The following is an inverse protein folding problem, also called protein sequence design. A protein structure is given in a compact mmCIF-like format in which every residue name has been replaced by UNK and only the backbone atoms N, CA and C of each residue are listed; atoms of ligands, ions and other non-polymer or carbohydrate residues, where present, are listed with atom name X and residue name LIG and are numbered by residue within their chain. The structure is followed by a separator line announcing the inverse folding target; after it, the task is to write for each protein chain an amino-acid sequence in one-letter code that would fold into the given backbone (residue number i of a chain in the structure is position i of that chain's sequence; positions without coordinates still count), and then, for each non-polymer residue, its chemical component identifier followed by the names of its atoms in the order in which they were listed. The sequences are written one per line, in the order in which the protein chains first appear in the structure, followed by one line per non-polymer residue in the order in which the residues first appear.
data_IF_069126656785
#
_entry.id   IF_069126656785
#
_cell.length_a   1.000
_cell.length_b   1.000
_cell.length_c   1.000
_cell.angle_alpha   90.00
_cell.angle_beta   90.00
_cell.angle_gamma   90.00
#
_symmetry.space_group_name_H-M   'P 1'
#
loop_
_entity.id
_entity.type
_entity.pdbx_description
1 polymer ?
#
# COMPACT_ATOMS: atom_id res chain seq x y z
N UNK A 1 -57.58 -4.61 8.74
CA UNK A 1 -56.53 -4.65 7.67
C UNK A 1 -55.80 -3.77 7.37
N UNK A 2 -55.59 -2.54 8.08
CA UNK A 2 -54.96 -0.99 7.30
C UNK A 2 -53.77 -1.96 6.98
N UNK A 3 -53.31 -1.37 5.74
CA UNK A 3 -51.81 -1.65 4.70
C UNK A 3 -51.05 -0.47 4.92
N UNK A 4 -49.85 -0.84 5.84
CA UNK A 4 -48.96 0.35 5.66
C UNK A 4 -48.74 0.93 4.58
N UNK A 5 -48.86 2.12 4.57
CA UNK A 5 -48.36 3.37 4.06
C UNK A 5 -47.17 3.24 3.14
N UNK A 6 -47.19 3.37 2.03
CA UNK A 6 -45.67 3.22 1.04
C UNK A 6 -44.53 4.15 1.67
N UNK A 7 -45.03 5.44 1.80
CA UNK A 7 -44.64 6.51 2.15
C UNK A 7 -43.43 6.13 3.05
N UNK A 8 -44.22 5.62 4.23
CA UNK A 8 -43.32 5.00 5.53
C UNK A 8 -42.11 4.14 5.56
N UNK A 9 -42.44 3.12 3.99
CA UNK A 9 -41.49 1.94 4.19
C UNK A 9 -40.24 2.66 2.96
N UNK A 10 -40.75 3.74 2.23
CA UNK A 10 -39.46 4.42 1.66
C UNK A 10 -38.79 5.52 2.87
N UNK A 11 -39.21 5.52 3.54
CA UNK A 11 -38.75 6.44 4.36
C UNK A 11 -37.67 5.52 5.73
N UNK A 12 -38.14 4.81 5.77
CA UNK A 12 -37.32 3.40 7.15
C UNK A 12 -36.21 2.70 5.87
N UNK A 13 -36.24 2.84 4.33
CA UNK A 13 -34.79 2.38 3.60
C UNK A 13 -34.17 3.57 3.16
N UNK A 14 -34.48 4.77 3.27
CA UNK A 14 -33.63 6.08 2.88
C UNK A 14 -32.70 6.32 4.06
N UNK A 15 -33.86 6.14 5.48
CA UNK A 15 -32.72 6.30 6.82
C UNK A 15 -31.76 5.67 6.72
N UNK A 16 -31.77 4.17 6.51
CA UNK A 16 -30.73 3.31 6.88
C UNK A 16 -29.69 3.60 5.81
N UNK A 17 -30.24 4.19 4.17
CA UNK A 17 -29.11 4.38 3.69
C UNK A 17 -28.38 5.51 3.82
N UNK A 18 -28.98 6.60 4.25
CA UNK A 18 -28.02 7.48 5.10
C UNK A 18 -27.09 7.53 6.05
N UNK A 19 -27.64 6.91 6.82
CA UNK A 19 -26.86 6.21 8.44
C UNK A 19 -25.53 5.69 7.83
N UNK A 20 -25.79 4.70 6.60
CA UNK A 20 -24.35 3.75 6.17
C UNK A 20 -23.47 4.93 5.83
N UNK A 21 -24.22 5.71 5.15
CA UNK A 21 -23.12 6.29 3.86
C UNK A 21 -22.63 7.47 4.88
N UNK A 22 -23.30 8.28 6.24
CA UNK A 22 -22.70 9.18 6.97
C UNK A 22 -21.95 8.71 7.79
N UNK A 23 -21.74 7.21 8.24
CA UNK A 23 -20.96 6.80 8.67
C UNK A 23 -19.18 6.21 8.20
N UNK A 24 -19.40 5.91 7.06
CA UNK A 24 -18.00 5.86 5.40
C UNK A 24 -17.70 7.10 5.56
N UNK A 25 -18.79 8.06 5.46
CA UNK A 25 -18.32 9.55 5.04
C UNK A 25 -16.93 10.16 6.20
N UNK A 26 -18.00 9.84 7.25
CA UNK A 26 -17.11 10.16 8.50
C UNK A 26 -15.72 9.87 8.68
N UNK A 27 -15.21 8.18 8.51
CA UNK A 27 -14.62 7.52 8.67
C UNK A 27 -13.17 8.05 7.54
N UNK A 28 -13.99 8.05 6.43
CA UNK A 28 -12.78 8.57 5.42
C UNK A 28 -12.23 10.04 5.54
N UNK A 29 -12.87 10.75 6.53
CA UNK A 29 -13.01 12.46 6.21
C UNK A 29 -11.48 12.12 7.27
N UNK A 30 -11.87 11.99 8.64
CA UNK A 30 -10.93 10.99 9.60
C UNK A 30 -9.68 10.30 8.71
N UNK A 31 -9.50 9.50 8.37
CA UNK A 31 -8.54 8.91 7.58
C UNK A 31 -8.26 10.03 6.96
N UNK A 32 -8.33 10.85 6.08
CA UNK A 32 -7.60 11.81 5.47
C UNK A 32 -6.60 13.39 6.05
N UNK A 33 -7.93 13.53 7.52
CA UNK A 33 -6.82 14.33 7.85
C UNK A 33 -5.50 13.66 9.36
N UNK A 34 -5.46 12.00 9.08
CA UNK A 34 -4.26 11.49 9.84
C UNK A 34 -3.43 11.61 8.26
N UNK A 35 -3.90 11.29 7.06
CA UNK A 35 -3.25 11.09 6.13
C UNK A 35 -2.19 12.38 5.68
N UNK A 36 -2.50 13.87 6.08
CA UNK A 36 -2.15 15.00 5.57
C UNK A 36 -1.26 15.70 7.26
N UNK A 37 -2.18 15.27 7.78
CA UNK A 37 -1.53 15.80 9.14
C UNK A 37 -0.52 15.22 9.77
N UNK A 38 -0.88 13.86 10.23
CA UNK A 38 0.15 13.30 10.85
C UNK A 38 1.26 12.37 10.24
N UNK A 39 0.84 11.92 8.88
CA UNK A 39 1.07 11.06 7.98
C UNK A 39 2.48 12.20 7.17
N UNK A 40 1.61 13.22 6.51
CA UNK A 40 2.58 14.18 5.71
C UNK A 40 3.08 15.23 6.59
N UNK A 41 2.66 15.33 7.75
CA UNK A 41 3.21 16.76 9.08
C UNK A 41 2.60 17.83 8.22
N UNK A 42 1.64 17.73 7.25
CA UNK A 42 1.41 19.13 6.62
C UNK A 42 0.70 20.95 7.49
N UNK A 43 1.26 21.13 6.90
CA UNK A 43 1.14 23.15 8.42
C UNK A 43 0.49 23.79 6.89
N UNK A 44 -0.21 24.76 8.10
CA UNK A 44 -0.85 25.92 6.90
C UNK A 44 0.22 26.38 6.65
N UNK A 45 -0.31 27.05 5.32
CA UNK A 45 0.22 27.57 4.02
C UNK A 45 1.31 27.16 3.34
N UNK A 46 1.47 25.64 3.37
CA UNK A 46 1.97 25.11 2.84
C UNK A 46 1.56 24.81 1.30
N UNK A 47 1.91 24.30 0.28
CA UNK A 47 1.38 24.09 -1.08
C UNK A 47 1.17 22.86 -1.28
N UNK A 48 0.11 21.97 -1.34
CA UNK A 48 -0.32 20.74 -1.58
C UNK A 48 -1.38 20.02 -2.63
N UNK A 49 -0.74 19.01 -3.20
CA UNK A 49 -0.88 18.67 -4.66
C UNK A 49 -1.95 17.18 -4.22
N UNK A 50 -2.67 17.03 -4.50
CA UNK A 50 -3.50 15.65 -4.89
C UNK A 50 -3.38 14.93 -6.29
N UNK A 51 -2.71 14.05 -7.07
CA UNK A 51 -2.97 13.85 -7.72
C UNK A 51 -3.72 12.47 -8.19
N UNK A 52 -4.78 12.56 -9.06
CA UNK A 52 -5.80 11.27 -8.71
C UNK A 52 -6.03 10.58 -10.38
N UNK A 53 -7.06 9.89 -10.13
CA UNK A 53 -7.99 10.04 -11.37
C UNK A 53 -9.44 9.23 -11.48
N UNK A 54 -9.98 9.06 -12.56
CA UNK A 54 -11.79 8.78 -11.95
C UNK A 54 -11.81 7.44 -11.39
N UNK A 55 -10.77 6.31 -10.84
CA UNK A 55 -11.11 5.48 -10.11
C UNK A 55 -10.88 5.80 -8.08
N UNK A 56 -10.43 6.54 -7.98
CA UNK A 56 -9.88 7.54 -6.65
C UNK A 56 -10.46 8.59 -6.32
N UNK A 57 -11.35 9.51 -6.79
CA UNK A 57 -11.99 10.76 -6.73
C UNK A 57 -12.79 10.85 -5.63
N UNK A 58 -13.20 9.90 -4.74
CA UNK A 58 -13.81 10.06 -3.64
C UNK A 58 -12.21 10.50 -2.23
N UNK A 59 -11.47 9.53 -2.56
CA UNK A 59 -10.02 9.70 -1.70
C UNK A 59 -9.44 10.48 -2.13
N UNK A 60 -9.26 10.94 -3.58
CA UNK A 60 -8.44 12.29 -3.52
C UNK A 60 -9.31 13.75 -2.83
N UNK A 61 -10.75 13.89 -3.33
CA UNK A 61 -11.05 15.04 -2.59
C UNK A 61 -11.39 14.93 -1.19
N UNK A 62 -11.49 13.70 -0.61
CA UNK A 62 -11.06 13.82 0.99
C UNK A 62 -9.83 14.43 1.12
N UNK A 63 -8.83 13.67 0.72
CA UNK A 63 -7.40 14.56 1.15
C UNK A 63 -7.42 15.68 0.78
N UNK A 64 -7.93 16.40 -0.25
CA UNK A 64 -7.82 17.61 -0.92
C UNK A 64 -8.33 18.70 0.17
N UNK A 65 -9.66 17.72 1.00
CA UNK A 65 -10.73 19.28 1.99
C UNK A 65 -10.09 18.71 3.26
N UNK A 66 -9.48 17.86 3.27
CA UNK A 66 -8.28 17.78 4.69
C UNK A 66 -6.94 18.87 4.33
N UNK A 67 -6.62 18.49 3.29
CA UNK A 67 -4.95 19.39 3.14
C UNK A 67 -6.03 21.16 3.54
N UNK A 68 -6.99 21.49 3.30
CA UNK A 68 -7.75 22.87 2.91
C UNK A 68 -8.26 23.56 4.90
N UNK A 69 -8.31 22.35 5.33
CA UNK A 69 -9.02 22.38 6.51
C UNK A 69 -7.78 22.73 7.55
N UNK A 70 -6.60 21.86 7.22
CA UNK A 70 -5.21 22.34 8.10
C UNK A 70 -4.84 23.82 7.57
N UNK A 71 -5.35 24.03 6.69
CA UNK A 71 -4.61 25.95 6.02
C UNK A 71 -3.62 25.49 5.09
N UNK A 72 -3.36 24.29 4.71
CA UNK A 72 -2.56 24.56 3.03
C UNK A 72 -3.35 24.97 1.73
N UNK A 73 -2.44 25.45 1.06
CA UNK A 73 -2.41 26.15 -0.06
C UNK A 73 -3.16 24.62 -1.15
N UNK A 74 -4.02 24.41 -1.50
CA UNK A 74 -4.33 22.74 -1.68
C UNK A 74 -4.86 22.56 -3.36
N UNK A 75 -4.44 21.81 -3.85
CA UNK A 75 -4.85 21.70 -5.60
C UNK A 75 -5.03 20.10 -5.67
N UNK A 76 -5.83 20.21 -6.67
CA UNK A 76 -6.16 18.62 -7.57
C UNK A 76 -5.92 18.55 -8.71
N UNK A 77 -5.48 17.58 -9.05
CA UNK A 77 -5.58 17.30 -10.67
C UNK A 77 -5.74 15.89 -11.15
N UNK A 78 -7.14 15.58 -11.91
CA UNK A 78 -7.15 14.41 -11.98
C UNK A 78 -6.65 14.89 -13.32
N UNK A 79 -6.16 13.40 -13.57
CA UNK A 79 -5.58 12.37 -15.07
C UNK A 79 -6.03 11.13 -15.32
N UNK A 80 -5.80 10.82 -16.55
CA UNK A 80 -6.56 9.86 -17.40
C UNK A 80 -5.52 8.55 -16.54
N UNK A 81 -6.24 7.61 -16.08
CA UNK A 81 -5.84 6.24 -15.63
C UNK A 81 -4.46 6.03 -16.32
N UNK A 82 -3.71 5.52 -15.81
CA UNK A 82 -2.78 4.81 -16.39
C UNK A 82 -2.74 3.45 -16.40
N UNK A 83 -2.27 2.88 -18.25
CA UNK A 83 -2.73 1.71 -18.76
C UNK A 83 -1.53 0.72 -17.56
N UNK A 84 -0.50 0.86 -16.81
CA UNK A 84 0.09 0.22 -15.60
C UNK A 84 0.51 0.78 -14.93
N UNK A 85 1.29 -0.30 -13.57
CA UNK A 85 2.39 0.18 -12.77
C UNK A 85 3.12 1.28 -13.52
N UNK A 86 4.08 2.06 -12.85
CA UNK A 86 5.25 2.83 -13.28
C UNK A 86 5.26 3.57 -14.55
N UNK A 87 3.59 3.34 -15.12
CA UNK A 87 3.86 5.01 -16.31
C UNK A 87 3.49 6.03 -16.12
N UNK A 88 4.72 6.53 -16.04
CA UNK A 88 4.55 8.17 -16.25
C UNK A 88 3.24 9.04 -15.96
N UNK A 89 3.01 9.94 -15.04
CA UNK A 89 2.36 10.64 -14.95
C UNK A 89 2.41 11.74 -16.77
N UNK A 90 1.26 12.63 -16.99
CA UNK A 90 1.54 13.42 -18.06
C UNK A 90 2.38 14.59 -17.45
N UNK A 91 3.65 15.20 -18.71
CA UNK A 91 4.63 16.14 -18.16
C UNK A 91 3.97 17.49 -17.37
N UNK A 92 2.73 17.78 -18.02
CA UNK A 92 2.25 18.85 -16.92
C UNK A 92 2.24 18.48 -15.38
N UNK A 93 1.99 17.17 -15.10
CA UNK A 93 1.10 17.04 -13.73
C UNK A 93 3.60 16.73 -12.75
N UNK A 94 3.57 16.14 -14.05
CA UNK A 94 5.28 16.12 -13.11
C UNK A 94 6.24 17.19 -13.13
N UNK A 95 5.87 18.21 -13.51
CA UNK A 95 6.45 19.54 -13.71
C UNK A 95 5.68 20.04 -12.48
N UNK A 96 4.08 20.06 -12.26
CA UNK A 96 4.01 20.85 -10.78
C UNK A 96 4.43 20.10 -9.63
N UNK A 97 4.50 18.52 -9.43
CA UNK A 97 4.85 17.85 -8.48
C UNK A 97 6.18 18.60 -7.98
N UNK A 98 7.00 19.22 -9.19
CA UNK A 98 8.00 19.50 -8.01
C UNK A 98 7.87 20.65 -7.65
N UNK A 99 7.09 22.00 -7.69
CA UNK A 99 7.08 22.70 -7.15
C UNK A 99 5.87 22.77 -5.93
N UNK A 100 5.82 21.97 -5.46
CA UNK A 100 4.56 21.87 -4.27
C UNK A 100 5.77 21.15 -2.94
N UNK A 101 5.01 21.39 -2.01
CA UNK A 101 5.98 20.65 -0.64
C UNK A 101 5.38 19.38 -0.46
N UNK A 102 3.78 19.66 -0.69
CA UNK A 102 3.23 17.87 -0.28
C UNK A 102 2.86 17.33 -1.52
N UNK A 103 3.04 15.71 -2.21
CA UNK A 103 2.41 15.85 -3.34
C UNK A 103 1.51 14.44 -2.87
N UNK A 104 0.28 14.03 -2.31
CA UNK A 104 -0.72 12.92 -2.12
C UNK A 104 -0.99 12.27 -3.38
N UNK A 105 -1.05 11.01 -3.71
CA UNK A 105 -0.98 10.80 -5.43
C UNK A 105 -2.03 9.20 -5.45
N UNK A 106 -3.22 9.28 -4.40
CA UNK A 106 -3.90 8.77 -5.15
C UNK A 106 -4.51 8.04 -6.28
N UNK A 107 -3.99 6.79 -7.21
CA UNK A 107 -4.05 6.66 -8.33
C UNK A 107 -4.61 5.24 -8.18
N UNK A 108 -4.99 4.65 -9.64
CA UNK A 108 -5.45 3.52 -9.58
C UNK A 108 -4.11 2.44 -9.98
N UNK A 109 -3.35 3.27 -10.43
CA UNK A 109 -1.80 2.31 -11.19
C UNK A 109 -1.40 3.20 -10.72
N UNK A 110 -0.04 2.36 -10.10
CA UNK A 110 0.81 3.05 -8.74
C UNK A 110 1.78 3.71 -9.48
N UNK A 111 2.11 5.28 -9.55
CA UNK A 111 3.55 6.28 -9.93
C UNK A 111 4.42 5.70 -9.15
N UNK A 112 4.76 5.48 -7.69
CA UNK A 112 5.64 5.50 -6.92
C UNK A 112 6.97 5.03 -7.35
N UNK A 113 7.24 4.27 -8.63
CA UNK A 113 8.23 4.15 -9.22
C UNK A 113 8.54 4.91 -10.30
N UNK A 114 8.35 6.05 -10.57
CA UNK A 114 8.11 6.84 -11.93
C UNK A 114 9.47 7.92 -11.71
N UNK A 115 10.03 8.13 -12.90
CA UNK A 115 10.87 9.61 -12.94
C UNK A 115 10.06 10.93 -12.02
N UNK A 116 8.94 11.32 -12.52
CA UNK A 116 8.09 12.62 -11.78
C UNK A 116 8.51 12.18 -10.59
N UNK A 117 7.79 11.44 -9.63
CA UNK A 117 8.00 11.38 -8.62
C UNK A 117 9.17 11.13 -7.77
N UNK A 118 10.67 10.73 -7.86
CA UNK A 118 11.62 10.77 -7.89
C UNK A 118 12.44 12.29 -8.05
N UNK A 119 11.78 13.08 -9.11
CA UNK A 119 12.02 14.21 -9.55
C UNK A 119 11.81 15.29 -8.19
N UNK A 120 10.23 15.09 -8.14
CA UNK A 120 9.59 15.57 -7.11
C UNK A 120 10.40 15.54 -5.70
N UNK A 121 10.62 14.50 -5.03
CA UNK A 121 11.69 14.50 -3.94
C UNK A 121 12.64 15.15 -4.20
N UNK A 122 13.77 14.76 -4.89
CA UNK A 122 14.83 15.36 -4.92
C UNK A 122 14.49 17.14 -5.13
N UNK A 123 13.47 17.40 -5.28
CA UNK A 123 13.66 18.83 -5.33
C UNK A 123 12.55 19.50 -4.04
N UNK A 124 12.45 18.76 -3.27
CA UNK A 124 12.04 18.70 -1.74
C UNK A 124 10.70 18.30 -1.44
N UNK A 125 9.95 18.01 -2.48
CA UNK A 125 8.81 17.90 -1.86
C UNK A 125 8.46 16.55 -0.92
N UNK A 126 7.50 16.39 0.02
CA UNK A 126 7.73 15.05 0.35
C UNK A 126 6.18 14.45 -0.25
N UNK A 127 6.55 13.28 -0.45
CA UNK A 127 5.17 12.46 -1.34
C UNK A 127 4.93 10.78 -0.58
N UNK A 128 3.62 10.83 -0.83
CA UNK A 128 2.78 9.51 -0.80
C UNK A 128 2.00 8.99 -1.74
N UNK A 129 2.14 7.84 -2.11
CA UNK A 129 1.33 7.20 -3.47
C UNK A 129 0.81 6.30 -2.41
N UNK A 130 -1.01 6.14 -2.98
CA UNK A 130 -2.07 5.21 -2.59
C UNK A 130 -2.73 4.75 -4.09
N UNK A 131 -1.54 3.47 -4.26
CA UNK A 131 -1.52 3.10 -5.52
C UNK A 131 -2.97 2.28 -5.04
N UNK A 132 -4.16 2.52 -5.96
CA UNK A 132 -5.38 1.38 -6.00
C UNK A 132 -6.18 1.92 -4.53
N UNK A 133 -5.87 2.59 -3.89
CA UNK A 133 -6.67 2.99 -2.96
C UNK A 133 -8.32 2.70 -2.69
N UNK A 134 -9.17 2.12 -1.87
CA UNK A 134 -10.36 2.05 -1.34
C UNK A 134 -10.71 2.98 -0.84
N UNK A 135 -12.24 3.42 -0.89
CA UNK A 135 -12.75 4.30 0.40
C UNK A 135 -12.55 3.56 2.20
N UNK A 136 -12.76 1.96 1.88
CA UNK A 136 -12.69 1.46 2.75
C UNK A 136 -11.12 0.63 3.49
N UNK A 137 -10.57 0.58 2.48
CA UNK A 137 -9.30 0.68 3.47
C UNK A 137 -8.70 1.48 3.65
N UNK A 138 -8.74 2.88 3.23
CA UNK A 138 -8.23 4.22 3.27
C UNK A 138 -9.03 4.21 5.00
N UNK A 139 -10.05 4.22 5.04
CA UNK A 139 -11.10 4.55 6.27
C UNK A 139 -10.80 3.53 7.80
N UNK A 140 -9.82 2.59 7.40
CA UNK A 140 -9.90 1.48 8.02
C UNK A 140 -8.21 1.64 8.53
N UNK A 141 -7.30 1.73 7.52
CA UNK A 141 -5.74 1.49 7.93
C UNK A 141 -5.50 2.50 8.34
N UNK A 142 -5.50 4.11 7.57
CA UNK A 142 -5.14 4.97 8.02
C UNK A 142 -6.14 5.80 9.86
N UNK A 143 -6.79 4.48 9.83
CA UNK A 143 -7.26 4.84 11.44
C UNK A 143 -6.47 4.11 12.41
N UNK A 144 -5.64 3.99 12.13
CA UNK A 144 -4.04 3.17 12.97
C UNK A 144 -3.57 4.64 13.52
N UNK A 145 -3.34 4.04 14.71
CA UNK A 145 -1.92 5.03 15.71
C UNK A 145 -0.36 5.06 14.54
N UNK A 146 -0.44 5.62 13.99
CA UNK A 146 0.71 5.72 13.21
C UNK A 146 2.14 5.99 13.89
N UNK A 147 2.38 7.16 15.21
CA UNK A 147 3.29 6.54 16.18
C UNK A 147 3.91 5.29 16.39
N UNK A 148 2.53 4.62 16.94
CA UNK A 148 2.67 2.90 17.05
C UNK A 148 3.16 2.38 16.06
N UNK A 149 2.85 1.94 14.78
CA UNK A 149 2.81 1.48 13.69
C UNK A 149 4.38 1.91 13.34
N UNK A 150 4.58 3.21 13.26
CA UNK A 150 6.19 3.48 13.20
C UNK A 150 7.67 3.06 13.72
N UNK A 151 6.44 2.86 15.23
CA UNK A 151 7.77 2.65 16.38
C UNK A 151 7.80 0.58 15.95
N UNK A 152 7.12 0.11 15.85
CA UNK A 152 6.88 -1.28 15.43
C UNK A 152 7.42 -1.14 14.19
N UNK A 153 7.44 -0.75 12.89
CA UNK A 153 8.16 -0.87 12.15
C UNK A 153 9.87 -0.57 11.75
N UNK A 154 10.25 0.07 13.01
CA UNK A 154 11.32 0.72 12.89
C UNK A 154 12.04 -0.44 14.15
N UNK A 155 11.27 -0.72 15.09
CA UNK A 155 11.68 -1.91 15.75
C UNK A 155 12.35 -3.21 15.08
N UNK A 156 10.87 -3.42 14.04
CA UNK A 156 11.33 -4.74 13.04
C UNK A 156 12.74 -4.70 11.91
N UNK A 157 12.75 -3.02 12.02
CA UNK A 157 14.07 -2.96 10.41
C UNK A 157 15.20 -3.03 11.26
N UNK A 158 15.30 -2.96 12.70
CA UNK A 158 16.60 -3.13 13.42
C UNK A 158 17.13 -4.30 13.45
N UNK A 159 16.12 -5.21 14.00
CA UNK A 159 16.18 -6.90 14.03
C UNK A 159 15.90 -7.29 12.55
N UNK A 160 16.07 -7.05 11.50
CA UNK A 160 16.23 -7.66 10.26
C UNK A 160 17.71 -6.66 9.97
N UNK A 161 18.16 -5.94 9.98
CA UNK A 161 19.48 -5.34 9.91
C UNK A 161 20.08 -5.82 11.05
N UNK A 162 20.34 -6.43 12.35
CA UNK A 162 20.99 -7.09 12.76
C UNK A 162 21.13 -8.46 12.60
N UNK A 163 20.38 -9.21 12.04
CA UNK A 163 20.58 -10.30 11.48
C UNK A 163 21.01 -10.85 10.33
N UNK A 164 21.98 -11.80 10.73
CA UNK A 164 22.72 -12.41 9.92
C UNK A 164 21.56 -13.56 8.52
N UNK A 165 21.13 -14.13 9.00
CA UNK A 165 19.96 -15.27 8.82
C UNK A 165 18.73 -15.08 9.27
N UNK A 166 17.77 -15.61 8.20
CA UNK A 166 16.65 -16.06 8.73
C UNK A 166 15.96 -16.65 8.53
N UNK A 167 15.13 -17.48 8.95
CA UNK A 167 14.15 -18.91 8.90
C UNK A 167 12.78 -18.50 8.73
N UNK A 168 12.09 -18.82 8.37
CA UNK A 168 10.46 -18.49 8.16
C UNK A 168 9.81 -19.97 8.35
N UNK A 169 9.09 -20.58 9.46
CA UNK A 169 8.12 -21.35 9.55
C UNK A 169 6.92 -20.57 9.66
N UNK A 170 5.70 -22.00 9.40
CA UNK A 170 4.23 -21.94 9.27
C UNK A 170 3.91 -23.27 9.44
N UNK A 171 2.50 -23.42 9.94
CA UNK A 171 1.71 -24.65 10.17
C UNK A 171 1.62 -25.24 8.58
N UNK A 172 1.63 -24.41 7.37
CA UNK A 172 0.92 -24.64 5.92
C UNK A 172 1.96 -25.10 5.47
N UNK A 173 3.41 -25.65 6.12
CA UNK A 173 4.26 -26.22 5.25
C UNK A 173 5.29 -25.18 4.68
N UNK A 174 5.66 -23.49 5.17
CA UNK A 174 5.99 -22.68 4.81
C UNK A 174 7.92 -23.35 5.77
N UNK A 175 8.75 -23.61 4.99
CA UNK A 175 10.29 -23.68 5.60
C UNK A 175 11.27 -23.18 4.52
N UNK A 176 11.88 -21.75 4.82
CA UNK A 176 12.71 -21.10 3.99
C UNK A 176 13.78 -20.69 5.04
N UNK A 177 15.05 -20.33 4.51
CA UNK A 177 16.00 -19.46 4.78
C UNK A 177 16.57 -18.80 3.78
N UNK A 178 17.05 -17.72 4.20
CA UNK A 178 18.04 -16.78 3.51
C UNK A 178 18.77 -15.77 4.31
N UNK A 179 19.73 -15.53 3.52
CA UNK A 179 20.72 -14.39 4.47
C UNK A 179 20.62 -13.42 4.67
N UNK A 180 20.71 -12.36 5.09
CA UNK A 180 20.53 -10.82 5.73
C UNK A 180 21.74 -10.29 5.75
N UNK A 181 22.70 -10.79 5.86
CA UNK A 181 24.60 -10.20 5.93
C UNK A 181 24.90 -8.99 4.87
N UNK A 182 24.88 -8.50 5.88
CA UNK A 182 25.51 -6.52 5.18
C UNK A 182 24.47 -5.90 4.35
N UNK A 183 22.93 -6.72 4.68
CA UNK A 183 22.11 -5.57 4.33
C UNK A 183 21.00 -4.62 5.32
N UNK A 184 20.88 -3.96 5.22
CA UNK A 184 19.90 -2.85 6.01
C UNK A 184 18.54 -3.06 5.78
N UNK A 185 17.89 -2.90 7.17
CA UNK A 185 16.65 -3.18 7.05
C UNK A 185 15.60 -1.76 6.80
N UNK A 186 14.63 -1.89 6.49
CA UNK A 186 13.46 -0.31 5.85
C UNK A 186 12.75 -0.36 6.96
N UNK A 187 11.88 0.79 7.08
CA UNK A 187 11.07 0.98 7.96
C UNK A 187 10.01 1.69 7.36
N UNK A 188 8.79 1.07 6.61
CA UNK A 188 7.71 1.98 6.26
C UNK A 188 6.85 2.38 7.59
N UNK A 189 7.16 3.67 7.77
CA UNK A 189 6.35 4.04 9.11
C UNK A 189 5.24 4.98 8.77
N UNK A 190 5.18 5.01 7.43
CA UNK A 190 3.98 5.78 7.23
C UNK A 190 3.81 7.64 7.40
N UNK A 191 5.38 8.08 8.04
CA UNK A 191 5.61 9.48 8.73
C UNK A 191 6.89 9.97 7.96
N UNK A 192 6.06 11.11 6.99
CA UNK A 192 6.77 11.59 6.18
C UNK A 192 6.64 13.09 6.26
N UNK A 193 8.02 13.39 6.99
CA UNK A 193 7.83 14.85 7.65
C UNK A 193 8.79 15.40 7.11
N UNK A 194 10.02 15.36 6.68
CA UNK A 194 11.24 15.73 6.21
C UNK A 194 11.04 16.27 4.51
N UNK A 195 11.79 17.19 3.87
CA UNK A 195 11.82 17.27 2.47
C UNK A 195 12.30 16.23 1.57
N UNK A 196 11.54 15.74 0.95
CA UNK A 196 12.42 14.81 -0.02
C UNK A 196 11.63 13.02 0.28
N UNK A 197 11.09 13.06 1.75
CA UNK A 197 10.86 11.90 2.14
C UNK A 197 9.47 11.43 1.23
N UNK A 198 9.35 10.08 1.00
CA UNK A 198 8.55 9.45 0.05
C UNK A 198 8.20 7.67 0.65
N UNK A 199 6.95 7.61 0.53
CA UNK A 199 6.22 6.06 0.83
C UNK A 199 5.18 6.13 0.15
N UNK A 200 4.72 5.02 0.65
CA UNK A 200 3.05 4.53 0.56
C UNK A 200 2.39 5.15 1.88
N UNK A 201 0.92 5.22 1.56
CA UNK A 201 0.07 5.10 2.59
C UNK A 201 -0.97 4.22 1.96
N UNK A 202 -2.16 3.39 2.64
CA UNK A 202 -1.70 3.15 4.45
C UNK A 202 -0.34 2.45 4.10
N UNK A 203 0.58 2.60 5.75
CA UNK A 203 1.81 2.14 5.84
C UNK A 203 1.97 0.97 6.95
N UNK A 204 2.86 0.41 6.84
CA UNK A 204 3.52 -0.20 7.91
C UNK A 204 4.05 -1.83 7.92
N UNK A 205 5.25 -1.66 7.68
CA UNK A 205 5.89 -2.88 7.19
C UNK A 205 7.37 -1.99 8.04
N UNK A 206 7.90 -3.34 7.68
CA UNK A 206 9.57 -3.30 7.66
C UNK A 206 9.89 -4.60 6.71
N UNK A 207 11.06 -4.25 6.10
CA UNK A 207 11.77 -4.94 5.09
C UNK A 207 12.60 -4.85 4.94
N UNK A 208 13.42 -6.07 4.02
CA UNK A 208 15.04 -5.90 3.59
C UNK A 208 14.73 -6.88 2.45
N UNK A 209 16.05 -6.41 1.99
CA UNK A 209 16.51 -7.31 0.37
C UNK A 209 17.32 -8.47 0.67
N UNK A 210 17.16 -9.90 0.75
CA UNK A 210 17.67 -10.81 0.94
C UNK A 210 19.34 -10.42 0.51
N UNK A 211 19.99 -11.44 0.50
CA UNK A 211 21.20 -11.35 -0.05
C UNK A 211 21.45 -12.55 -1.69
N UNK A 212 21.52 -12.04 -2.36
CA UNK A 212 21.03 -12.36 -3.83
C UNK A 212 21.33 -13.67 -3.81
N UNK A 213 20.65 -14.79 -4.61
CA UNK A 213 21.52 -16.16 -4.66
C UNK A 213 21.18 -17.32 -3.28
N UNK A 214 20.93 -16.65 -2.24
CA UNK A 214 20.99 -17.32 -0.70
C UNK A 214 19.22 -18.12 -0.21
N UNK A 215 18.91 -17.40 -0.68
CA UNK A 215 17.22 -18.10 -0.25
C UNK A 215 16.91 -19.40 -0.82
N UNK A 216 16.18 -20.29 -0.03
CA UNK A 216 16.56 -21.76 -0.30
C UNK A 216 15.16 -22.19 0.37
N UNK A 217 14.34 -23.24 -0.04
CA UNK A 217 13.32 -23.97 0.45
C UNK A 217 12.07 -23.70 0.19
N UNK A 218 11.04 -24.07 0.99
CA UNK A 218 9.75 -23.95 0.52
C UNK A 218 8.83 -22.56 0.86
N UNK A 219 8.37 -21.71 0.79
CA UNK A 219 6.98 -21.28 0.75
C UNK A 219 5.78 -21.45 0.47
N UNK A 220 4.94 -21.20 1.30
CA UNK A 220 3.35 -21.37 0.80
C UNK A 220 2.50 -20.22 1.47
N UNK A 221 2.27 -19.96 0.15
CA UNK A 221 1.61 -18.08 0.16
C UNK A 221 -0.31 -18.55 0.40
N UNK A 222 -0.91 -18.19 1.31
CA UNK A 222 -2.15 -18.50 2.19
C UNK A 222 -2.96 -17.45 2.40
N UNK A 223 -2.25 -16.17 2.06
CA UNK A 223 -3.16 -15.12 2.41
C UNK A 223 -3.61 -14.31 0.90
N UNK A 224 -2.56 -13.62 0.33
CA UNK A 224 -3.06 -13.02 -0.74
C UNK A 224 -2.04 -13.14 -2.02
N UNK A 225 -1.96 -13.02 -3.24
CA UNK A 225 -0.66 -13.01 -4.38
C UNK A 225 -1.45 -11.82 -5.51
N UNK A 226 -0.12 -11.20 -5.64
CA UNK A 226 -0.60 -9.91 -6.83
C UNK A 226 -1.09 -10.34 -8.02
N UNK A 227 -2.35 -10.08 -8.66
CA UNK A 227 -2.89 -10.17 -9.95
C UNK A 227 -3.75 -11.54 -9.86
N UNK A 228 -4.00 -12.00 -8.50
CA UNK A 228 -5.11 -12.73 -8.01
C UNK A 228 -5.99 -12.72 -7.28
N UNK A 229 -7.07 -12.51 -7.77
CA UNK A 229 -8.44 -11.93 -6.41
C UNK A 229 -9.13 -12.70 -5.62
N UNK A 230 -8.22 -14.00 -5.15
CA UNK A 230 -8.39 -15.13 -4.94
C UNK A 230 -7.92 -16.03 -4.92
N UNK A 231 -6.68 -16.74 -4.33
CA UNK A 231 -6.57 -17.66 -4.08
C UNK A 231 -7.14 -19.09 -4.43
N UNK A 232 -8.27 -19.52 -3.64
CA UNK A 232 -8.95 -20.88 -3.37
C UNK A 232 -8.04 -21.74 -3.18
N UNK A 233 -7.22 -21.96 -3.25
CA UNK A 233 -5.76 -23.26 -2.65
C UNK A 233 -4.25 -22.65 -2.48
N UNK A 234 -4.09 -22.91 -1.34
CA UNK A 234 -2.65 -22.13 -1.25
C UNK A 234 -1.43 -22.56 -2.38
N UNK A 235 -0.66 -21.54 -2.50
CA UNK A 235 0.42 -21.66 -3.79
C UNK A 235 1.65 -22.13 -2.85
N UNK A 236 2.12 -22.92 -2.93
CA UNK A 236 3.42 -24.10 -2.97
C UNK A 236 4.50 -23.55 -3.76
N UNK A 237 5.69 -22.63 -3.32
CA UNK A 237 6.57 -22.16 -4.35
C UNK A 237 7.64 -22.86 -3.63
N UNK A 238 8.53 -23.43 -4.16
CA UNK A 238 10.52 -24.24 -4.09
C UNK A 238 11.41 -23.16 -4.65
N UNK A 239 11.96 -22.61 -3.95
CA UNK A 239 12.81 -21.93 -4.15
C UNK A 239 14.37 -22.42 -3.67
N UNK A 240 15.62 -22.29 -5.14
CA UNK A 240 16.69 -22.65 -4.82
C UNK A 240 17.92 -21.48 -5.16
N UNK A 241 18.60 -21.67 -4.94
CA UNK A 241 19.79 -20.60 -5.06
C UNK A 241 18.81 -18.76 -5.06
N UNK A 242 18.10 -19.07 -4.37
CA UNK A 242 17.38 -17.01 -4.71
C UNK A 242 16.59 -17.27 -5.61
N UNK A 243 16.04 -17.89 -6.24
CA UNK A 243 14.95 -18.35 -7.11
C UNK A 243 14.11 -19.41 -7.34
N UNK A 244 12.47 -18.46 -7.49
CA UNK A 244 11.95 -19.80 -7.60
C UNK A 244 11.55 -20.76 -8.61
N UNK A 245 12.08 -21.86 -7.99
CA UNK A 245 12.45 -23.06 -9.12
C UNK A 245 11.04 -23.62 -9.93
N UNK A 246 9.92 -24.21 -8.56
CA UNK A 246 9.33 -25.03 -9.12
C UNK A 246 7.59 -24.10 -8.25
N UNK A 247 6.31 -23.93 -8.45
CA UNK A 247 5.53 -23.72 -8.62
C UNK A 247 4.32 -23.94 -8.52
N UNK A 248 3.68 -24.85 -7.44
CA UNK A 248 2.27 -25.52 -7.18
C UNK A 248 1.39 -25.27 -6.73
N UNK A 249 -0.31 -25.73 -7.40
CA UNK A 249 -1.09 -25.53 -6.48
C UNK A 249 -2.47 -25.06 -7.76
N UNK A 250 -3.23 -25.00 -7.71
CA UNK A 250 -4.36 -24.49 -8.86
C UNK A 250 -4.47 -23.25 -9.62
N UNK A 251 -5.44 -23.08 -9.86
CA UNK A 251 -5.30 -21.40 -10.81
C UNK A 251 -4.61 -20.55 -10.30
N UNK A 252 -4.39 -19.98 -9.22
CA UNK A 252 -4.00 -18.73 -9.04
C UNK A 252 -2.08 -19.01 -9.05
N UNK A 253 -1.49 -20.51 -8.73
CA UNK A 253 -0.23 -20.92 -9.19
C UNK A 253 0.00 -21.31 -10.58
N UNK A 254 -1.09 -21.32 -11.52
CA UNK A 254 -1.18 -21.65 -12.62
C UNK A 254 -0.88 -20.17 -13.29
N UNK A 255 -2.20 -18.90 -12.91
CA UNK A 255 -1.36 -18.08 -13.68
C UNK A 255 -0.30 -17.43 -12.88
N UNK A 256 0.73 -17.54 -11.65
CA UNK A 256 1.89 -16.85 -11.17
C UNK A 256 2.48 -17.13 -12.00
N UNK A 257 2.82 -18.91 -12.40
CA UNK A 257 3.41 -19.19 -13.57
C UNK A 257 3.78 -18.75 -14.92
N UNK A 258 2.46 -18.22 -15.71
CA UNK A 258 2.41 -17.56 -16.68
C UNK A 258 3.18 -15.84 -16.79
N UNK A 259 2.50 -15.84 -14.81
CA UNK A 259 3.21 -13.90 -15.38
C UNK A 259 4.77 -14.15 -15.41
N UNK A 260 5.34 -14.71 -14.24
CA UNK A 260 6.89 -14.85 -14.09
C UNK A 260 7.44 -15.68 -15.28
N UNK A 261 6.61 -16.30 -16.33
CA UNK A 261 7.38 -17.02 -17.51
C UNK A 261 7.47 -16.42 -18.67
N UNK A 262 6.51 -15.12 -18.79
CA UNK A 262 6.89 -14.55 -19.81
C UNK A 262 8.48 -13.75 -19.69
N UNK A 263 8.38 -13.37 -18.10
CA UNK A 263 9.89 -12.28 -17.99
C UNK A 263 11.45 -12.89 -17.67
N UNK A 264 11.30 -14.19 -17.67
CA UNK A 264 12.29 -15.15 -17.96
C UNK A 264 12.87 -14.99 -16.43
N UNK A 265 14.14 -15.47 -15.99
CA UNK A 265 14.54 -15.87 -14.69
C UNK A 265 14.47 -15.15 -13.60
N UNK A 266 14.90 -13.59 -14.30
CA UNK A 266 15.06 -12.11 -13.10
C UNK A 266 13.92 -12.05 -12.15
N UNK A 267 12.73 -12.58 -12.75
CA UNK A 267 10.96 -12.35 -12.27
C UNK A 267 10.95 -13.95 -11.28
N UNK A 268 11.58 -14.44 -11.06
CA UNK A 268 12.34 -15.93 -10.08
C UNK A 268 13.00 -15.19 -9.26
N UNK A 269 13.28 -13.97 -8.74
CA UNK A 269 13.92 -13.81 -8.00
C UNK A 269 13.80 -13.47 -6.80
N UNK A 270 14.24 -14.11 -5.50
CA UNK A 270 13.98 -13.81 -4.68
C UNK A 270 14.02 -12.35 -3.92
N UNK A 271 13.77 -11.07 -4.05
CA UNK A 271 14.02 -9.73 -3.74
C UNK A 271 13.76 -9.12 -2.61
N UNK A 272 12.71 -9.45 -1.75
CA UNK A 272 12.08 -9.18 -0.82
C UNK A 272 11.72 -9.72 0.69
N UNK A 273 11.74 -9.55 1.84
CA UNK A 273 11.38 -9.99 2.89
C UNK A 273 10.68 -8.96 3.35
N UNK A 274 9.49 -8.81 3.44
CA UNK A 274 8.46 -7.75 4.48
C UNK A 274 7.60 -8.32 5.49
N UNK A 275 7.53 -7.40 6.61
CA UNK A 275 6.52 -7.76 7.75
C UNK A 275 6.00 -7.11 8.24
N UNK A 276 4.47 -7.35 7.92
CA UNK A 276 2.98 -6.09 7.82
C UNK A 276 3.42 -6.32 9.76
N UNK A 277 2.72 -4.95 10.14
CA UNK A 277 3.16 -3.89 11.07
C UNK A 277 1.44 -3.42 11.18
N UNK A 278 0.71 -2.77 10.75
CA UNK A 278 -0.49 -2.26 10.76
C UNK A 278 -1.52 -3.70 11.28
N UNK A 279 -1.86 -2.90 12.30
CA UNK A 279 -3.41 -3.61 13.54
C UNK A 279 -4.66 -3.40 12.69
N UNK A 280 -4.38 -1.98 11.57
CA UNK A 280 -5.98 -2.06 11.04
C UNK A 280 -5.68 -2.80 9.78
N UNK A 281 -5.09 -3.56 9.30
CA UNK A 281 -4.98 -3.42 7.82
C UNK A 281 -5.67 -5.55 8.06
N UNK A 282 -6.08 -5.27 6.61
CA UNK A 282 -6.76 -6.99 6.63
C UNK A 282 -5.84 -7.26 5.17
N UNK A 283 -6.04 -8.76 5.01
CA UNK A 283 -6.06 -9.58 3.92
C UNK A 283 -7.27 -9.02 3.05
N UNK A 284 -7.35 -8.57 1.86
CA UNK A 284 -8.14 -7.92 1.25
C UNK A 284 -8.07 -8.70 -0.50
N UNK A 285 -6.67 -9.32 -0.95
CA UNK A 285 -6.21 -8.98 -2.13
C UNK A 285 -6.19 -7.73 -2.86
N UNK A 286 -5.55 -6.46 -2.12
CA UNK A 286 -4.92 -5.41 -2.69
C UNK A 286 -3.48 -5.70 -2.22
N UNK A 287 -2.42 -5.35 -2.92
CA UNK A 287 -1.23 -5.71 -2.44
C UNK A 287 -1.02 -4.55 -1.22
N UNK A 288 -1.38 -3.18 -1.53
CA UNK A 288 -0.91 -2.14 -0.99
C UNK A 288 -1.18 -2.33 0.61
N UNK A 289 -2.36 -3.10 0.77
CA UNK A 289 -3.20 -3.36 2.12
C UNK A 289 -2.24 -4.89 2.44
N UNK A 290 -2.14 -5.61 1.82
CA UNK A 290 -1.88 -6.57 1.93
C UNK A 290 -0.95 -7.26 3.11
N UNK A 291 0.41 -6.50 2.36
CA UNK A 291 1.61 -6.36 2.93
C UNK A 291 1.73 -5.36 4.29
N UNK A 292 0.82 -5.14 4.86
CA UNK A 292 0.88 -4.12 5.79
C UNK A 292 -0.10 -4.60 7.05
N UNK A 293 -0.42 -6.04 6.99
CA UNK A 293 -1.09 -6.95 7.68
C UNK A 293 -0.08 -7.08 8.46
N UNK A 294 -0.82 -6.50 10.23
CA UNK A 294 0.12 -6.98 11.54
C UNK A 294 0.42 -8.39 11.36
N UNK A 295 1.38 -8.91 11.67
CA UNK A 295 2.14 -10.33 11.98
C UNK A 295 1.90 -11.22 10.67
N UNK A 296 1.76 -10.84 9.68
CA UNK A 296 1.85 -11.35 8.47
C UNK A 296 3.47 -11.28 7.78
N UNK A 297 3.69 -12.02 6.69
CA UNK A 297 5.04 -11.68 6.15
C UNK A 297 5.19 -12.09 4.34
N UNK A 298 5.19 -11.05 4.17
CA UNK A 298 5.66 -11.14 2.47
C UNK A 298 6.73 -11.18 2.18
N UNK A 299 6.64 -11.79 0.67
CA UNK A 299 8.16 -12.04 -0.68
C UNK A 299 7.72 -11.63 -1.45
N UNK A 300 8.67 -11.07 -2.01
CA UNK A 300 8.58 -10.68 -3.16
C UNK A 300 10.14 -10.64 -4.23
#
# INVERSE_FOLDING_TARGET
MVRPNVVELAYELLSGYEIRGSCVMSGLREAALVAVRDCMGAKPGETLLVVMDSGTRNVGYALHQAAVEIGCEAMVIEMIQRRSHGEEPPAPVATIMKHVDIVLAPTSKSISHTRARAEACAAGARCATLPGITEDCMARTLGADYSAVGARSRKYAEVLTRGVAVRITNGEGTDITMSLAGRAGNADTGVYHNPGDFGNLPAGEAYIAPLEGTASGVFVVDGAMVGVDYLGEPIKIHVRDGYATDIEGGAAATALREMVGSLGRPARNIAELGIGTNEKAKITGTVLEDEKVMGTIHIA
#
